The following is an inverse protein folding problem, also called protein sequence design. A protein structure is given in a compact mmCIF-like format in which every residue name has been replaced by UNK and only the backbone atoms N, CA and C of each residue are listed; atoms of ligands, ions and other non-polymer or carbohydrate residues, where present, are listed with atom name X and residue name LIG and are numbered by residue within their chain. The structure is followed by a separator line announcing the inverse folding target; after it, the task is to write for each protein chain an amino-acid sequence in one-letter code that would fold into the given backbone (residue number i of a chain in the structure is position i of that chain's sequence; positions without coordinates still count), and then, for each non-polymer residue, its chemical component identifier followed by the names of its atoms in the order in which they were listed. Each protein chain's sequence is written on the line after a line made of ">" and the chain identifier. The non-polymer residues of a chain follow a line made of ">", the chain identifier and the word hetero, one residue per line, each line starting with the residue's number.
data_IF_782267465165
#
_entry.id   IF_782267465165
#
_cell.length_a   1.000
_cell.length_b   1.000
_cell.length_c   1.000
_cell.angle_alpha   90.00
_cell.angle_beta   90.00
_cell.angle_gamma   90.00
#
_symmetry.space_group_name_H-M   'P 1'
#
loop_
_entity.id
_entity.type
_entity.pdbx_description
1 polymer ?
#
# COMPACT_ATOMS: atom_id res chain seq x y z
N UNK A 1 -15.58 22.47 -14.36
CA UNK A 1 -15.68 21.20 -14.04
C UNK A 1 -15.70 21.39 -12.49
N UNK A 2 -17.17 20.92 -12.23
CA UNK A 2 -17.43 22.06 -10.38
C UNK A 2 -17.07 20.30 -9.82
N UNK A 3 -16.19 20.43 -8.94
CA UNK A 3 -16.36 19.40 -7.97
C UNK A 3 -17.63 19.72 -6.86
N UNK A 4 -18.58 19.15 -7.29
CA UNK A 4 -20.15 18.69 -6.53
C UNK A 4 -19.68 18.26 -5.42
N UNK A 5 -19.85 18.44 -3.89
CA UNK A 5 -19.93 18.13 -2.93
C UNK A 5 -20.30 17.09 -3.11
N UNK A 6 -19.54 15.84 -2.19
CA UNK A 6 -19.80 14.45 -1.35
C UNK A 6 -20.34 14.78 -0.72
N UNK A 7 -21.72 14.67 -0.25
CA UNK A 7 -22.43 14.33 0.96
C UNK A 7 -22.18 13.39 1.65
N UNK A 8 -21.53 13.21 2.51
CA UNK A 8 -21.14 12.23 3.65
C UNK A 8 -22.49 12.10 4.24
N UNK A 9 -22.68 11.07 4.09
CA UNK A 9 -23.78 10.11 5.34
C UNK A 9 -22.98 9.62 6.60
N UNK A 10 -22.27 10.74 7.17
CA UNK A 10 -21.72 10.76 8.59
C UNK A 10 -22.33 10.01 9.28
N UNK A 11 -21.51 8.51 9.52
CA UNK A 11 -22.28 8.18 10.71
C UNK A 11 -21.81 8.69 12.15
N UNK A 12 -22.42 9.14 12.86
CA UNK A 12 -22.00 10.07 13.89
C UNK A 12 -20.92 9.48 14.95
N UNK A 13 -19.93 9.90 14.43
CA UNK A 13 -18.69 9.32 15.71
C UNK A 13 -17.69 8.39 15.02
N UNK A 14 -16.93 8.02 13.82
CA UNK A 14 -16.45 7.07 13.92
C UNK A 14 -15.14 6.99 14.41
N UNK A 15 -14.26 5.96 14.90
CA UNK A 15 -13.85 5.80 15.49
C UNK A 15 -13.55 6.21 17.02
N UNK A 16 -15.20 6.11 17.46
CA UNK A 16 -15.64 6.30 18.79
C UNK A 16 -15.71 8.49 19.24
N UNK A 17 -15.35 9.00 17.77
CA UNK A 17 -14.87 10.77 17.81
C UNK A 17 -13.32 10.36 18.00
N UNK A 18 -13.00 9.23 18.56
CA UNK A 18 -11.41 9.98 17.74
C UNK A 18 -10.76 10.26 16.91
N UNK A 19 -9.75 10.86 16.00
CA UNK A 19 -8.96 11.19 15.18
C UNK A 19 -8.48 10.44 14.50
N UNK A 20 -8.74 10.13 13.32
CA UNK A 20 -8.67 9.27 11.93
C UNK A 20 -7.07 9.62 11.56
N UNK A 21 -6.42 8.22 11.88
CA UNK A 21 -4.69 8.56 11.54
C UNK A 21 -4.42 8.18 10.65
N UNK A 22 -4.90 7.40 9.68
CA UNK A 22 -4.57 6.45 8.34
C UNK A 22 -5.71 6.03 7.82
N UNK A 23 -5.78 6.16 6.17
CA UNK A 23 -7.12 5.98 5.74
C UNK A 23 -6.45 4.87 4.74
N UNK A 24 -7.07 3.62 4.22
CA UNK A 24 -6.52 2.77 3.15
C UNK A 24 -7.53 2.93 2.37
N UNK A 25 -7.27 2.17 0.88
CA UNK A 25 -8.64 2.13 -0.18
C UNK A 25 -8.33 0.27 -0.42
N UNK A 26 -9.29 -0.46 -1.01
CA UNK A 26 -9.08 -1.60 -1.47
C UNK A 26 -8.65 -1.20 -3.15
N UNK A 27 -8.00 -2.43 -3.70
CA UNK A 27 -7.34 -2.29 -4.94
C UNK A 27 -8.24 -1.69 -5.87
N UNK A 28 -9.43 -2.18 -5.65
CA UNK A 28 -10.98 -1.64 -7.11
C UNK A 28 -11.31 -1.10 -6.18
N UNK A 29 -11.31 -0.14 -5.14
CA UNK A 29 -12.09 0.72 -4.70
C UNK A 29 -13.26 0.24 -4.32
N UNK A 30 -13.54 -0.62 -3.78
CA UNK A 30 -14.76 -1.14 -3.22
C UNK A 30 -15.08 -0.81 -1.63
N UNK A 31 -13.92 -0.55 -0.87
CA UNK A 31 -13.48 -0.35 0.11
C UNK A 31 -13.32 0.78 0.75
N UNK A 32 -13.17 1.58 1.52
CA UNK A 32 -12.15 2.46 2.48
C UNK A 32 -12.27 2.07 3.82
N UNK A 33 -10.80 1.84 4.40
CA UNK A 33 -10.34 1.29 6.03
C UNK A 33 -10.44 2.66 6.32
N UNK A 34 -10.43 2.88 7.50
CA UNK A 34 -9.91 3.82 8.35
C UNK A 34 -9.42 3.28 9.71
N UNK A 35 -8.50 4.11 10.25
CA UNK A 35 -7.35 3.34 11.52
C UNK A 35 -7.50 4.66 12.18
N UNK A 36 -7.72 4.64 13.55
CA UNK A 36 -7.13 5.60 14.80
C UNK A 36 -6.55 4.78 15.85
N UNK A 37 -5.29 5.53 15.86
CA UNK A 37 -4.19 5.05 16.96
C UNK A 37 -4.76 5.33 18.23
N UNK A 38 -5.58 6.38 18.42
CA UNK A 38 -5.74 6.60 19.59
C UNK A 38 -6.93 5.62 20.96
N UNK A 39 -8.08 5.31 19.67
CA UNK A 39 -8.92 4.03 20.33
C UNK A 39 -8.43 2.79 19.92
N UNK A 40 -7.36 2.68 19.04
CA UNK A 40 -6.98 1.62 18.37
C UNK A 40 -7.62 0.75 17.45
N UNK A 41 -9.31 1.46 16.71
CA UNK A 41 -9.89 0.90 16.05
C UNK A 41 -9.70 0.96 14.62
N UNK A 42 -10.38 -0.12 13.93
CA UNK A 42 -10.20 -0.22 12.32
C UNK A 42 -11.61 0.27 11.81
N UNK A 43 -11.97 1.01 11.08
CA UNK A 43 -13.64 1.22 10.57
C UNK A 43 -13.06 0.63 9.19
N UNK A 44 -14.35 -0.17 8.54
CA UNK A 44 -15.16 0.00 6.78
C UNK A 44 -15.82 0.65 6.55
N UNK A 45 -15.70 0.78 5.33
CA UNK A 45 -16.60 1.55 4.90
C UNK A 45 -16.86 0.98 3.56
N UNK A 46 -17.78 1.03 2.59
CA UNK A 46 -18.44 0.35 2.14
C UNK A 46 -18.26 1.67 0.58
N UNK A 47 -17.94 1.60 -0.76
CA UNK A 47 -17.76 2.66 -1.45
C UNK A 47 -19.38 2.52 -2.14
N UNK A 48 -20.04 3.22 -2.38
CA UNK A 48 -20.88 3.34 -3.44
C UNK A 48 -20.71 3.94 -4.85
N UNK A 49 -20.50 3.37 -5.94
CA UNK A 49 -20.28 4.51 -6.96
C UNK A 49 -21.33 5.16 -7.31
N UNK A 50 -22.70 4.50 -7.57
CA UNK A 50 -23.56 5.67 -7.53
C UNK A 50 -24.27 6.69 -7.14
N UNK A 51 -23.51 7.03 -5.65
CA UNK A 51 -24.52 7.46 -4.76
C UNK A 51 -22.75 8.64 -4.26
N UNK A 52 -21.42 8.46 -4.67
CA UNK A 52 -21.00 8.92 -4.21
C UNK A 52 -20.81 9.40 -2.89
N UNK A 53 -20.89 8.04 -2.27
CA UNK A 53 -20.88 7.89 -0.52
C UNK A 53 -20.00 7.38 -0.16
N UNK A 54 -19.40 6.68 0.80
CA UNK A 54 -18.96 5.85 1.84
C UNK A 54 -20.54 5.33 2.60
N UNK A 55 -20.55 4.04 3.16
CA UNK A 55 -21.48 3.81 3.88
C UNK A 55 -20.76 2.76 4.91
N UNK A 56 -21.16 2.95 5.79
CA UNK A 56 -20.78 2.55 7.42
C UNK A 56 -20.82 0.47 7.34
N UNK A 57 -20.10 -0.03 7.34
CA UNK A 57 -20.29 -1.52 7.38
C UNK A 57 -19.75 -2.36 8.68
N UNK A 58 -18.66 -2.00 9.14
CA UNK A 58 -18.61 -2.30 10.74
C UNK A 58 -17.08 -1.78 11.22
N UNK A 59 -16.80 -2.40 12.16
CA UNK A 59 -15.81 -1.16 13.34
C UNK A 59 -15.53 -2.94 14.07
N UNK A 60 -14.04 -2.77 14.27
CA UNK A 60 -13.42 -3.56 15.33
C UNK A 60 -12.17 -2.74 16.32
N UNK A 61 -12.29 -3.48 17.12
CA UNK A 61 -10.80 -2.91 18.44
C UNK A 61 -9.75 -3.74 18.33
N UNK A 62 -8.72 -3.09 18.02
CA UNK A 62 -7.17 -3.70 17.96
C UNK A 62 -5.97 -3.71 18.95
N UNK A 63 -5.88 -4.49 20.12
CA UNK A 63 -5.06 -3.92 21.41
C UNK A 63 -3.69 -4.07 21.08
N UNK A 64 -3.20 -4.38 19.69
CA UNK A 64 -1.68 -3.99 19.73
C UNK A 64 -1.07 -3.86 18.44
N UNK A 65 -1.46 -2.90 17.74
CA UNK A 65 -1.41 -2.32 16.51
C UNK A 65 -0.12 -1.51 16.47
N UNK A 66 0.67 -2.18 15.65
CA UNK A 66 2.28 -1.68 15.25
C UNK A 66 2.08 -0.19 14.66
N UNK A 67 2.15 0.68 15.64
CA UNK A 67 2.35 2.50 14.77
C UNK A 67 3.91 2.27 14.44
N UNK A 68 3.96 2.20 12.96
CA UNK A 68 5.63 1.56 12.57
C UNK A 68 6.48 3.01 12.00
N UNK A 69 7.26 2.92 12.17
CA UNK A 69 7.88 4.11 11.40
C UNK A 69 7.25 4.87 9.68
N UNK A 70 7.62 6.03 9.89
CA UNK A 70 6.90 6.81 8.83
C UNK A 70 6.63 6.22 7.30
N UNK A 71 7.73 5.43 7.01
CA UNK A 71 7.83 4.30 5.51
C UNK A 71 6.87 3.27 5.79
N UNK A 72 6.54 2.57 6.45
CA UNK A 72 5.94 1.16 6.48
C UNK A 72 4.29 0.84 6.71
N UNK A 73 3.66 0.37 6.03
CA UNK A 73 2.35 0.60 5.84
C UNK A 73 1.74 -0.39 7.32
N UNK A 74 0.91 0.61 8.00
CA UNK A 74 0.57 -0.33 9.16
C UNK A 74 -0.61 -1.22 8.92
N UNK A 75 -1.43 -0.70 7.70
CA UNK A 75 -2.46 -1.73 7.48
C UNK A 75 -2.70 -1.90 6.13
N UNK A 76 -3.72 -2.27 5.33
CA UNK A 76 -4.27 -2.32 4.30
C UNK A 76 -5.41 -3.25 4.01
N UNK A 77 -6.44 -3.10 3.20
CA UNK A 77 -7.95 -3.85 3.16
C UNK A 77 -8.21 -4.19 1.50
N UNK A 78 -8.36 -5.27 1.10
CA UNK A 78 -9.09 -5.84 0.44
C UNK A 78 -10.55 -5.51 -0.42
N UNK A 79 -10.67 -5.75 -1.49
CA UNK A 79 -12.07 -5.85 -2.02
C UNK A 79 -13.05 -6.80 -1.62
N UNK A 80 -12.57 -7.61 -1.05
CA UNK A 80 -13.47 -8.90 -0.20
C UNK A 80 -14.04 -8.37 1.12
N UNK A 81 -13.66 -7.26 1.62
CA UNK A 81 -13.58 -7.07 3.54
C UNK A 81 -12.60 -7.54 4.34
N UNK A 82 -11.44 -7.89 3.87
CA UNK A 82 -10.48 -8.50 4.64
C UNK A 82 -9.20 -7.16 5.40
N UNK A 83 -8.87 -7.11 5.98
CA UNK A 83 -7.68 -6.00 6.45
C UNK A 83 -7.10 -6.57 6.98
N UNK A 84 -5.47 -6.72 6.36
CA UNK A 84 -4.27 -7.06 7.08
C UNK A 84 -3.84 -5.79 8.15
N UNK A 85 -3.74 -6.17 9.45
CA UNK A 85 -2.25 -4.59 10.17
C UNK A 85 -1.83 -5.34 10.99
N UNK A 86 -0.12 -4.49 10.96
CA UNK A 86 0.73 -5.00 11.77
C UNK A 86 0.66 -4.50 13.00
N UNK A 87 1.02 -5.71 13.52
CA UNK A 87 0.96 -5.64 15.20
C UNK A 87 2.72 -5.61 15.67
N UNK A 88 2.13 -5.33 16.87
CA UNK A 88 3.76 -5.08 17.57
C UNK A 88 4.56 -6.24 17.73
N UNK A 89 5.89 -5.84 17.54
CA UNK A 89 6.75 -7.25 17.72
C UNK A 89 6.75 -8.45 18.48
N UNK A 90 6.61 -8.07 19.32
CA UNK A 90 6.41 -9.09 20.80
C UNK A 90 4.87 -10.13 20.54
N UNK A 91 4.31 -9.96 19.69
CA UNK A 91 3.70 -10.81 18.90
C UNK A 91 4.46 -12.21 17.77
N UNK A 92 4.03 -13.38 18.16
CA UNK A 92 4.59 -14.41 17.85
C UNK A 92 4.64 -14.24 16.12
N UNK A 93 3.61 -13.54 15.80
CA UNK A 93 3.25 -13.36 14.25
C UNK A 93 3.04 -11.28 13.91
N UNK A 94 3.99 -10.78 13.76
CA UNK A 94 3.55 -9.33 13.57
C UNK A 94 2.83 -8.30 12.93
N UNK A 95 1.51 -9.60 12.66
CA UNK A 95 0.68 -9.35 11.77
C UNK A 95 -0.88 -9.84 11.95
N UNK A 96 -2.20 -9.99 12.01
CA UNK A 96 -2.80 -10.37 11.41
C UNK A 96 -3.86 -10.04 10.34
N UNK A 97 -5.20 -10.96 10.27
CA UNK A 97 -5.89 -10.35 9.06
C UNK A 97 -7.30 -10.97 9.20
N UNK A 98 -7.88 -9.54 9.65
CA UNK A 98 -9.78 -9.53 10.24
C UNK A 98 -10.37 -9.94 8.48
N UNK A 99 -11.75 -11.00 8.83
CA UNK A 99 -12.95 -10.68 8.23
C UNK A 99 -13.69 -9.56 8.66
N UNK A 100 -13.62 -8.43 8.02
CA UNK A 100 -15.06 -7.43 8.61
C UNK A 100 -16.16 -8.28 8.78
N UNK A 101 -16.42 -9.28 7.53
CA UNK A 101 -18.04 -9.60 7.50
C UNK A 101 -18.16 -10.32 8.64
N UNK A 102 -17.54 -11.10 8.90
CA UNK A 102 -17.65 -12.17 10.02
C UNK A 102 -16.91 -11.82 11.57
N UNK A 103 -16.07 -10.39 11.66
CA UNK A 103 -15.18 -9.96 12.95
C UNK A 103 -13.93 -10.98 13.17
N UNK A 104 -14.01 -12.54 12.17
CA UNK A 104 -13.00 -13.09 12.78
C UNK A 104 -11.49 -13.10 12.31
N UNK A 105 -10.48 -13.49 13.03
CA UNK A 105 -9.28 -13.52 12.18
C UNK A 105 -9.36 -14.71 11.12
N UNK A 106 -8.50 -14.43 10.27
CA UNK A 106 -8.55 -15.05 9.22
C UNK A 106 -6.87 -16.34 9.42
N UNK A 107 -7.27 -17.65 9.31
CA UNK A 107 -5.78 -18.44 9.49
C UNK A 107 -5.19 -18.15 8.53
N UNK A 108 -3.69 -18.36 8.87
CA UNK A 108 -2.57 -18.49 8.02
C UNK A 108 -1.37 -19.65 7.81
N UNK A 109 -1.62 -20.47 6.68
CA UNK A 109 -0.81 -21.66 6.35
C UNK A 109 0.38 -21.57 5.53
N UNK A 110 1.73 -20.90 6.44
CA UNK A 110 2.89 -20.38 5.98
C UNK A 110 4.05 -20.99 7.07
N UNK A 111 4.25 -21.79 6.81
CA UNK A 111 5.31 -22.88 6.73
C UNK A 111 6.60 -22.23 7.48
N UNK A 112 6.99 -20.70 7.06
CA UNK A 112 8.25 -20.48 7.97
C UNK A 112 8.23 -18.66 7.67
N UNK A 113 7.12 -18.25 8.10
CA UNK A 113 6.71 -16.95 7.97
C UNK A 113 7.89 -16.06 9.04
N UNK A 114 8.97 -15.55 8.79
CA UNK A 114 9.99 -14.94 9.57
C UNK A 114 8.94 -13.92 10.25
N UNK A 115 9.65 -13.70 11.48
CA UNK A 115 9.03 -12.01 11.91
C UNK A 115 9.69 -10.92 11.22
N UNK A 116 9.09 -10.15 10.81
CA UNK A 116 9.81 -8.46 10.76
C UNK A 116 8.82 -8.37 9.23
N UNK A 117 7.59 -8.61 8.97
CA UNK A 117 6.60 -7.73 7.75
C UNK A 117 7.05 -6.47 8.37
N UNK A 118 7.80 -5.75 7.00
CA UNK A 118 7.48 -4.48 6.98
C UNK A 118 6.61 -3.67 5.84
N UNK A 119 6.22 -4.26 5.21
CA UNK A 119 4.92 -3.56 4.06
C UNK A 119 3.71 -4.92 4.30
N UNK A 120 2.35 -4.38 3.46
CA UNK A 120 1.33 -5.26 3.49
C UNK A 120 0.71 -4.53 2.29
N UNK A 121 0.28 -5.52 1.71
CA UNK A 121 -1.13 -4.42 0.66
C UNK A 121 -1.89 -5.62 -0.34
N UNK A 122 -2.75 -5.49 -0.21
CA UNK A 122 -3.63 -6.48 -1.38
C UNK A 122 -3.45 -5.77 -2.82
N UNK A 123 -3.93 -7.06 -3.71
CA UNK A 123 -3.85 -7.04 -5.33
C UNK A 123 -5.08 -7.11 -5.80
N UNK A 124 -5.30 -6.91 -6.86
CA UNK A 124 -6.68 -6.94 -7.83
C UNK A 124 -7.28 -8.01 -7.40
N UNK A 125 -6.50 -9.02 -7.58
CA UNK A 125 -6.70 -10.71 -7.29
C UNK A 125 -7.44 -11.45 -6.23
N UNK A 126 -7.12 -10.00 -4.58
CA UNK A 126 -7.41 -10.77 -3.64
C UNK A 126 -6.28 -11.31 -2.99
N UNK A 127 -5.17 -11.21 -3.66
CA UNK A 127 -4.19 -11.73 -2.42
C UNK A 127 -3.16 -10.65 -1.96
N UNK A 128 -2.66 -11.30 -0.95
CA UNK A 128 -1.91 -10.48 0.03
C UNK A 128 -0.57 -10.77 -0.45
N UNK A 129 0.17 -9.50 -0.89
CA UNK A 129 1.56 -9.02 -0.79
C UNK A 129 2.28 -8.67 0.50
N UNK A 130 3.17 -9.23 1.18
CA UNK A 130 3.97 -8.92 2.27
C UNK A 130 5.48 -9.06 1.94
N UNK A 131 5.90 -7.81 2.21
CA UNK A 131 7.30 -7.75 2.24
C UNK A 131 8.30 -7.78 3.64
N UNK A 132 9.50 -8.30 3.94
CA UNK A 132 10.09 -8.28 4.71
C UNK A 132 11.33 -7.81 4.57
N UNK A 133 11.73 -6.47 4.96
CA UNK A 133 12.94 -5.49 4.18
C UNK A 133 14.31 -6.61 4.89
N UNK A 134 14.26 -7.38 5.97
CA UNK A 134 15.19 -7.71 6.93
C UNK A 134 15.73 -8.88 6.53
N UNK A 135 14.79 -10.02 6.51
CA UNK A 135 14.51 -11.68 5.34
C UNK A 135 15.22 -11.06 4.00
N UNK A 136 15.32 -10.19 3.40
CA UNK A 136 15.05 -9.65 1.95
C UNK A 136 14.32 -10.42 1.03
N UNK A 137 12.85 -10.79 1.57
CA UNK A 137 11.83 -11.41 0.71
C UNK A 137 10.71 -11.02 0.97
N UNK A 138 9.89 -10.89 -0.44
CA UNK A 138 8.53 -10.32 -0.53
C UNK A 138 7.96 -11.98 -1.02
N UNK A 139 6.53 -11.91 -0.35
CA UNK A 139 5.49 -13.24 -0.20
C UNK A 139 4.27 -13.23 -1.14
N UNK A 140 4.02 -14.05 -1.69
CA UNK A 140 1.98 -13.87 -2.20
C UNK A 140 1.66 -15.18 -1.51
N UNK A 141 0.79 -14.67 -0.65
CA UNK A 141 -0.74 -15.60 -0.44
C UNK A 141 -2.13 -15.27 -1.03
N UNK A 142 -2.80 -16.27 -1.61
CA UNK A 142 -3.99 -16.26 -1.86
C UNK A 142 -5.01 -16.36 -1.10
N UNK A 143 -6.10 -16.01 -1.06
CA UNK A 143 -7.04 -16.82 0.00
C UNK A 143 -7.68 -17.76 -0.94
N UNK A 144 -7.69 -19.18 -0.22
CA UNK A 144 -9.05 -20.00 -0.41
C UNK A 144 -9.92 -20.10 0.31
N UNK A 145 -10.83 -20.16 -0.26
CA UNK A 145 -12.52 -20.32 0.57
C UNK A 145 -12.15 -21.94 1.13
N UNK A 146 -12.75 -22.11 2.24
CA UNK A 146 -13.44 -23.30 3.01
C UNK A 146 -14.83 -23.16 3.30
N UNK A 147 -15.30 -24.27 3.88
CA UNK A 147 -16.50 -24.28 4.55
C UNK A 147 -16.78 -23.61 5.90
N UNK A 148 -15.55 -23.25 6.28
CA UNK A 148 -15.76 -22.83 7.87
C UNK A 148 -15.30 -21.16 8.02
N UNK A 149 -14.02 -20.81 6.82
CA UNK A 149 -13.61 -19.50 6.94
C UNK A 149 -12.39 -19.48 5.86
N UNK A 150 -11.87 -18.14 5.45
CA UNK A 150 -10.71 -18.09 4.62
C UNK A 150 -9.21 -18.70 5.46
N UNK A 151 -8.64 -20.00 4.48
CA UNK A 151 -7.37 -19.72 4.76
C UNK A 151 -6.35 -19.14 3.46
N UNK A 152 -5.17 -18.51 4.48
CA UNK A 152 -4.54 -17.95 3.16
C UNK A 152 -2.98 -18.50 3.24
N UNK A 153 -2.59 -18.97 1.71
CA UNK A 153 -2.38 -19.88 1.61
C UNK A 153 -0.77 -18.77 0.92
N UNK A 154 0.19 -19.95 1.00
CA UNK A 154 1.65 -19.07 0.44
C UNK A 154 1.41 -19.69 -1.36
N UNK A 155 1.65 -18.84 -2.16
CA UNK A 155 1.91 -18.80 -3.73
C UNK A 155 3.51 -19.06 -4.08
N UNK A 156 3.88 -17.58 -3.80
CA UNK A 156 5.42 -17.30 -4.62
C UNK A 156 6.44 -16.53 -3.76
N UNK A 157 7.78 -16.81 -4.08
CA UNK A 157 8.53 -15.92 -2.97
C UNK A 157 9.44 -14.78 -3.61
N UNK A 158 9.50 -13.74 -3.73
CA UNK A 158 10.53 -13.28 -4.62
C UNK A 158 11.84 -12.70 -3.36
N UNK A 159 13.12 -13.12 -3.96
CA UNK A 159 14.07 -12.83 -2.50
C UNK A 159 14.71 -11.38 -3.40
N UNK A 160 14.92 -10.47 -2.69
CA UNK A 160 15.11 -8.87 -2.64
C UNK A 160 16.59 -9.08 -2.45
N UNK A 161 17.23 -9.65 -3.48
CA UNK A 161 18.91 -9.52 -2.80
C UNK A 161 19.58 -7.93 -2.81
N UNK A 162 20.26 -7.62 -1.63
CA UNK A 162 20.90 -6.63 -1.75
C UNK A 162 19.61 -5.32 -1.19
N UNK A 163 18.18 -5.69 -0.63
CA UNK A 163 17.55 -4.54 -0.13
C UNK A 163 18.30 -3.53 0.77
N UNK A 164 18.07 -2.78 1.23
CA UNK A 164 18.43 -2.16 2.85
C UNK A 164 16.95 -2.33 3.60
N UNK A 165 16.87 -1.98 4.73
CA UNK A 165 15.76 -1.47 5.37
C UNK A 165 15.52 0.41 5.12
N UNK A 166 16.36 1.03 4.68
CA UNK A 166 16.25 1.88 4.00
C UNK A 166 15.80 2.61 3.03
N UNK A 167 15.30 1.22 2.21
CA UNK A 167 15.02 1.12 0.51
C UNK A 167 13.14 1.53 1.00
N UNK A 168 12.67 2.06 -0.12
CA UNK A 168 11.45 2.38 -0.33
C UNK A 168 10.97 1.44 -1.00
N UNK A 169 9.91 0.77 -0.79
CA UNK A 169 9.10 -0.22 -1.25
C UNK A 169 7.47 0.32 -1.71
N UNK A 170 6.94 0.08 -2.73
CA UNK A 170 5.66 0.34 -3.58
C UNK A 170 5.23 -1.17 -4.15
N UNK A 171 3.66 -1.48 -3.41
CA UNK A 171 3.21 -2.29 -4.50
C UNK A 171 1.89 -2.00 -4.63
N UNK A 172 1.93 -2.26 -5.92
CA UNK A 172 0.81 -1.63 -6.71
C UNK A 172 -0.67 -2.51 -6.79
N UNK A 173 -1.94 -2.25 -7.17
CA UNK A 173 -3.08 -3.17 -6.71
C UNK A 173 -2.92 -4.44 -8.63
N UNK A 174 -2.04 -3.39 -9.57
CA UNK A 174 -2.21 -4.91 -10.84
C UNK A 174 -0.66 -5.85 -10.55
N UNK A 175 -0.23 -5.46 -9.17
CA UNK A 175 0.76 -6.18 -8.57
C UNK A 175 2.74 -6.09 -9.36
N UNK A 176 2.22 -4.88 -9.24
CA UNK A 176 4.26 -4.89 -9.44
C UNK A 176 4.72 -4.50 -7.90
N UNK A 177 5.81 -4.80 -8.13
CA UNK A 177 6.58 -4.64 -6.90
C UNK A 177 7.80 -3.84 -6.70
N UNK A 178 7.82 -2.55 -6.59
CA UNK A 178 9.02 -1.52 -7.02
C UNK A 178 9.30 -1.45 -5.59
N UNK A 179 11.31 -1.77 -5.79
CA UNK A 179 11.85 -1.20 -4.77
C UNK A 179 12.56 0.05 -5.35
N UNK A 180 12.58 1.28 -4.57
CA UNK A 180 13.83 2.70 -4.78
C UNK A 180 14.48 2.31 -4.37
N UNK A 181 15.80 1.93 -4.44
CA UNK A 181 17.49 1.78 -3.76
C UNK A 181 18.01 3.34 -3.40
N UNK A 182 17.78 3.48 -2.45
CA UNK A 182 18.39 5.07 -1.85
C UNK A 182 19.68 5.32 -2.03
N UNK A 183 20.64 4.27 -1.76
CA UNK A 183 21.77 4.08 -1.71
C UNK A 183 22.44 3.98 -3.07
N UNK A 184 21.97 3.60 -4.24
CA UNK A 184 22.40 3.61 -5.46
C UNK A 184 21.60 3.93 -6.43
N UNK A 185 20.48 5.04 -6.01
CA UNK A 185 18.87 5.21 -6.66
C UNK A 185 18.76 4.78 -8.12
N UNK A 186 18.54 3.29 -7.36
CA UNK A 186 18.00 2.66 -8.75
C UNK A 186 16.91 1.68 -8.42
N UNK A 187 15.48 2.00 -9.42
CA UNK A 187 14.27 2.02 -9.24
C UNK A 187 14.56 0.33 -10.03
N UNK A 188 14.07 -0.59 -8.82
CA UNK A 188 13.75 -1.96 -9.66
C UNK A 188 12.03 -2.22 -9.49
N UNK A 189 11.45 -2.81 -10.71
CA UNK A 189 10.35 -3.04 -10.97
C UNK A 189 9.81 -4.95 -11.55
N UNK A 190 9.09 -5.27 -10.43
CA UNK A 190 8.84 -6.75 -10.09
C UNK A 190 7.46 -7.06 -10.42
N UNK A 191 7.19 -7.97 -11.41
CA UNK A 191 5.84 -8.14 -11.54
C UNK A 191 5.99 -9.75 -10.64
N UNK A 192 4.94 -9.16 -9.73
CA UNK A 192 4.44 -10.32 -8.45
C UNK A 192 3.74 -11.68 -9.40
N UNK A 193 3.36 -11.72 -10.44
CA UNK A 193 2.69 -12.61 -11.25
C UNK A 193 3.90 -13.71 -11.84
N UNK A 194 4.91 -12.93 -13.11
CA UNK A 194 5.70 -13.75 -13.12
C UNK A 194 7.26 -14.04 -12.71
N UNK A 195 7.09 -13.28 -11.67
CA UNK A 195 8.68 -13.37 -10.75
C UNK A 195 9.40 -12.71 -11.11
N UNK A 196 9.58 -11.35 -12.26
CA UNK A 196 10.41 -11.39 -13.57
C UNK A 196 10.80 -10.19 -13.05
N UNK A 197 11.97 -9.64 -13.19
CA UNK A 197 12.23 -7.97 -13.21
C UNK A 197 11.20 -7.42 -15.04
N UNK A 198 10.51 -6.65 -14.71
CA UNK A 198 10.45 -5.66 -16.20
C UNK A 198 11.00 -4.77 -16.60
N UNK A 199 11.28 -3.57 -15.20
CA UNK A 199 12.70 -2.73 -15.53
C UNK A 199 13.16 -2.67 -14.34
N UNK A 200 14.77 -1.76 -14.68
CA UNK A 200 15.64 -1.69 -13.64
C UNK A 200 15.82 -0.12 -14.28
N UNK A 201 16.07 0.87 -13.31
CA UNK A 201 16.15 2.53 -13.89
C UNK A 201 17.16 2.65 -13.06
N UNK A 202 18.47 3.56 -13.39
CA UNK A 202 19.18 3.52 -13.13
C UNK A 202 19.17 5.16 -12.97
N UNK A 203 19.25 6.42 -11.45
CA UNK A 203 19.03 7.75 -11.70
C UNK A 203 20.21 8.25 -11.69
N UNK A 204 21.02 8.58 -12.43
CA UNK A 204 21.95 9.33 -12.77
C UNK A 204 21.62 11.03 -11.88
N UNK A 205 21.01 11.06 -10.83
CA UNK A 205 20.61 12.94 -10.40
C UNK A 205 21.95 13.05 -9.35
N UNK A 206 22.06 14.18 -9.18
CA UNK A 206 21.95 14.71 -7.83
C UNK A 206 21.08 15.41 -6.86
N UNK A 207 20.35 14.45 -7.37
CA UNK A 207 18.38 15.62 -6.91
C UNK A 207 18.34 15.25 -5.54
N UNK A 208 17.58 15.25 -4.49
CA UNK A 208 16.90 15.07 -3.60
C UNK A 208 15.35 14.29 -3.91
N UNK A 209 15.65 12.96 -3.74
CA UNK A 209 14.44 11.91 -3.99
C UNK A 209 13.17 12.92 -2.83
N UNK A 210 11.86 13.21 -3.87
CA UNK A 210 10.87 13.56 -2.61
C UNK A 210 9.70 12.58 -2.45
N UNK A 211 9.32 11.96 -4.04
CA UNK A 211 8.08 10.77 -3.81
C UNK A 211 7.84 10.29 -5.10
N UNK A 212 7.23 9.39 -5.20
CA UNK A 212 7.11 8.38 -6.81
C UNK A 212 5.34 8.36 -6.34
N UNK A 213 5.12 8.47 -8.14
CA UNK A 213 3.78 7.89 -7.96
C UNK A 213 3.11 7.05 -9.14
N UNK A 214 2.15 6.35 -9.52
CA UNK A 214 1.97 5.83 -10.75
C UNK A 214 0.70 5.88 -11.75
N UNK A 215 0.56 5.85 -12.91
CA UNK A 215 -0.66 5.83 -13.41
C UNK A 215 -1.32 4.99 -13.36
N UNK A 216 -2.87 5.23 -13.73
CA UNK A 216 -4.19 4.40 -13.19
C UNK A 216 -3.39 2.76 -13.96
N UNK A 217 -3.23 3.02 -15.11
CA UNK A 217 -2.62 1.88 -15.66
C UNK A 217 -1.24 1.01 -15.41
N UNK A 218 -1.09 1.69 -14.48
CA UNK A 218 0.82 1.19 -14.14
C UNK A 218 1.80 1.14 -14.87
N UNK A 219 1.23 1.86 -16.10
CA UNK A 219 2.45 1.98 -17.40
C UNK A 219 3.74 2.70 -16.87
N UNK A 220 3.10 3.71 -16.54
CA UNK A 220 4.27 4.99 -15.69
C UNK A 220 4.51 4.99 -14.44
N UNK A 221 5.93 5.56 -14.29
CA UNK A 221 5.96 5.92 -12.71
C UNK A 221 7.11 7.51 -13.35
N UNK A 222 5.64 7.95 -12.13
CA UNK A 222 6.41 9.56 -11.88
C UNK A 222 7.36 9.34 -10.86
N UNK A 223 8.40 10.28 -10.62
CA UNK A 223 9.49 10.69 -9.82
C UNK A 223 9.03 12.25 -10.03
N UNK A 224 9.15 12.43 -8.60
CA UNK A 224 9.56 13.80 -7.82
C UNK A 224 11.05 14.02 -7.52
N UNK A 225 11.76 15.11 -7.83
CA UNK A 225 12.92 15.47 -7.11
C UNK A 225 13.29 16.43 -6.60
N UNK A 226 13.70 16.84 -6.13
CA UNK A 226 14.56 18.20 -5.87
C UNK A 226 15.28 19.35 -5.77
N UNK A 227 15.65 20.18 -6.04
CA UNK A 227 16.92 21.06 -5.72
C UNK A 227 16.98 22.08 -5.08
N UNK A 228 17.63 22.87 -4.53
CA UNK A 228 17.86 23.52 -3.83
C UNK A 228 16.93 25.12 -5.03
N UNK A 229 16.38 24.88 -6.05
CA UNK A 229 16.15 26.04 -7.10
C UNK A 229 14.76 25.15 -8.09
N UNK A 230 14.82 24.10 -7.53
CA UNK A 230 13.97 23.94 -8.76
C UNK A 230 13.42 22.42 -8.22
N UNK A 231 11.84 21.96 -8.96
CA UNK A 231 11.61 20.55 -8.67
C UNK A 231 11.66 19.95 -9.99
N UNK A 232 11.78 18.47 -10.40
CA UNK A 232 11.60 17.91 -11.72
C UNK A 232 10.56 16.48 -11.38
N UNK A 233 10.04 16.61 -12.43
CA UNK A 233 9.33 15.26 -12.45
C UNK A 233 9.90 14.63 -13.76
N UNK A 234 9.78 13.22 -13.54
CA UNK A 234 10.55 12.39 -14.97
C UNK A 234 9.42 11.01 -14.62
N UNK A 235 9.07 11.08 -16.10
CA UNK A 235 8.35 10.07 -16.22
C UNK A 235 8.90 8.91 -16.53
N UNK A 236 8.99 7.53 -16.24
CA UNK A 236 9.21 6.33 -17.13
C UNK A 236 8.38 5.31 -17.54
N UNK A 237 8.89 4.74 -18.64
CA UNK A 237 7.63 3.57 -18.71
C UNK A 237 8.08 2.33 -17.54
N UNK A 238 7.17 1.73 -16.72
CA UNK A 238 7.25 0.32 -15.71
C UNK A 238 7.67 -0.53 -16.79
N UNK A 239 7.46 -0.73 -17.58
CA UNK A 239 7.59 -2.10 -18.71
C UNK A 239 9.07 -2.05 -19.50
N UNK A 240 9.58 -1.21 -19.65
CA UNK A 240 11.25 -0.93 -20.21
C UNK A 240 12.25 -0.04 -19.47
N UNK A 241 11.67 0.85 -18.88
CA UNK A 241 12.34 1.56 -17.85
C UNK A 241 12.71 2.62 -18.47
N UNK A 242 12.18 3.01 -19.86
CA UNK A 242 12.43 4.22 -20.25
C UNK A 242 11.85 5.63 -19.89
N UNK A 243 13.08 6.59 -19.85
CA UNK A 243 12.43 7.88 -19.57
C UNK A 243 11.62 8.60 -20.60
N UNK A 244 10.58 8.61 -20.39
CA UNK A 244 8.88 9.17 -21.60
C UNK A 244 9.26 11.22 -21.50
N UNK A 245 9.61 11.37 -20.14
CA UNK A 245 9.20 13.00 -20.45
C UNK A 245 10.43 13.58 -18.63
N UNK A 246 10.66 14.50 -19.25
CA UNK A 246 11.09 15.06 -17.98
C UNK A 246 10.63 16.91 -17.88
N UNK A 247 10.33 17.04 -16.61
CA UNK A 247 9.69 18.68 -16.57
C UNK A 247 10.36 18.77 -15.25
N UNK A 248 10.28 20.66 -15.85
CA UNK A 248 11.18 20.91 -14.50
C UNK A 248 10.13 22.18 -13.26
N UNK A 249 9.83 22.88 -12.87
CA UNK A 249 9.18 23.74 -11.94
C UNK A 249 9.99 24.53 -10.82
N UNK A 250 9.41 25.85 -10.59
CA UNK A 250 9.80 26.35 -9.31
C UNK A 250 9.69 25.68 -8.20
N UNK A 251 10.03 25.87 -7.10
CA UNK A 251 9.20 25.04 -5.94
C UNK A 251 8.38 25.15 -5.21
N UNK A 252 7.69 26.57 -5.28
CA UNK A 252 6.63 26.81 -5.07
C UNK A 252 5.32 26.93 -6.25
N UNK A 253 5.33 26.07 -6.88
CA UNK A 253 4.27 25.25 -7.71
C UNK A 253 3.39 23.95 -7.22
N UNK A 254 4.34 23.42 -6.71
CA UNK A 254 4.05 22.00 -6.76
C UNK A 254 3.18 21.85 -5.41
N UNK A 255 1.73 22.28 -5.20
CA UNK A 255 0.52 21.21 -4.78
C UNK A 255 0.16 20.12 -6.01
N UNK A 256 0.71 19.26 -6.79
CA UNK A 256 0.22 19.19 -7.45
C UNK A 256 1.07 17.02 -7.76
N UNK A 257 1.00 16.89 -6.77
CA UNK A 257 1.12 15.08 -7.14
C UNK A 257 -0.25 14.70 -6.75
N UNK A 258 -1.79 15.08 -7.06
CA UNK A 258 -2.87 14.48 -6.08
C UNK A 258 -3.27 13.89 -7.68
N UNK A 259 -2.49 13.81 -8.74
CA UNK A 259 -2.61 13.13 -10.31
C UNK A 259 -2.20 11.87 -10.45
N UNK A 260 -1.48 11.29 -9.31
CA UNK A 260 -1.09 9.82 -9.33
C UNK A 260 -1.23 8.94 -8.11
N UNK A 261 -2.41 9.59 -7.20
CA UNK A 261 -2.90 8.62 -6.12
C UNK A 261 -4.33 9.06 -6.19
N UNK A 262 -4.74 7.42 -6.36
CA UNK A 262 -6.01 7.35 -5.16
C UNK A 262 -6.14 7.32 -3.48
N UNK A 263 -5.59 8.67 -2.90
CA UNK A 263 -5.56 8.82 -1.92
C UNK A 263 -4.71 8.02 -0.96
N UNK A 264 -3.77 8.40 -0.71
CA UNK A 264 -2.91 7.91 0.78
C UNK A 264 -2.47 10.00 1.45
N UNK A 265 -3.02 10.02 2.48
CA UNK A 265 -3.19 11.01 3.44
C UNK A 265 -2.96 10.37 4.99
#
# INVERSE_FOLDING_TARGET
>A
MDIEGLELDVYSDPHNGYPITQIVCSPNLKYVATLSEFDKSVVLWSINPNQQSLQYESMISIENIDVGSETSTTFTVSDDGYVAIKLHRLNPRNFEIYNFKTAEISFLQVPYLHKNISHLSFINDGSLVMVSTKDHKAYVLFPEETDDSVKWIFQSLIELKNSSTLDDIYITPKGKLIFFKKATYEIMIWNLKTLLIEAQILLDWCFSFECIGFSDDEELIGISASSSKLTYLYIFSTTNGMNLSTRKFLPNFMTMIALFYGIRV
#
